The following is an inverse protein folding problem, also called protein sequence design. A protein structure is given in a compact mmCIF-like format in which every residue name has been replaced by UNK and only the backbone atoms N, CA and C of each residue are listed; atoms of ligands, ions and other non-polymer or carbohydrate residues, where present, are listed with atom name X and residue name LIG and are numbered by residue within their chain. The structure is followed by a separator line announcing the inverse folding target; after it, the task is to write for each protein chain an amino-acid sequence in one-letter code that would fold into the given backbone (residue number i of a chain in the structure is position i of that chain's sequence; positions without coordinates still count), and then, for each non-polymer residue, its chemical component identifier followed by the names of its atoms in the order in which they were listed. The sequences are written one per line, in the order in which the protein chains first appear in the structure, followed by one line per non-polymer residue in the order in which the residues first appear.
data_IF_396384680545
#
_entry.id   IF_396384680545
#
_cell.length_a   1.000
_cell.length_b   1.000
_cell.length_c   1.000
_cell.angle_alpha   90.00
_cell.angle_beta   90.00
_cell.angle_gamma   90.00
#
_symmetry.space_group_name_H-M   'P 1'
#
loop_
_entity.id
_entity.type
_entity.pdbx_description
1 polymer ?
#
# COMPACT_ATOMS: atom_id res chain seq x y z
N UNK A 1 -6.07 -23.61 16.65
CA UNK A 1 -7.10 -23.95 15.33
C UNK A 1 -6.01 -23.21 13.47
N UNK A 2 -5.71 -22.03 13.96
CA UNK A 2 -4.95 -21.21 12.75
C UNK A 2 -4.01 -21.49 12.52
N UNK A 3 -2.83 -22.17 13.16
CA UNK A 3 -1.82 -22.81 12.64
C UNK A 3 -1.57 -23.91 12.38
N UNK A 4 -3.06 -24.97 12.22
CA UNK A 4 -3.17 -26.20 12.19
C UNK A 4 -3.63 -25.81 10.60
N UNK A 5 -4.36 -24.87 10.56
CA UNK A 5 -4.80 -24.24 9.08
C UNK A 5 -4.17 -24.06 8.17
N UNK A 6 -3.59 -22.97 8.72
CA UNK A 6 -2.31 -22.71 7.67
C UNK A 6 -1.75 -23.28 7.52
N UNK A 7 -0.90 -24.57 7.87
CA UNK A 7 -0.22 -25.97 7.42
C UNK A 7 -0.38 -26.93 6.80
N UNK A 8 -1.78 -26.99 7.19
CA UNK A 8 -2.34 -28.28 6.16
C UNK A 8 -1.99 -29.20 7.64
N UNK A 9 -1.65 -28.56 8.86
CA UNK A 9 -1.25 -30.28 9.86
C UNK A 9 -2.45 -30.49 11.16
N UNK A 10 -2.37 -31.69 11.34
CA UNK A 10 -3.11 -31.86 12.78
C UNK A 10 -2.31 -31.24 13.61
N UNK A 11 -2.50 -30.95 14.64
CA UNK A 11 -2.00 -30.19 15.84
C UNK A 11 -2.97 -30.35 17.09
N UNK A 12 -2.39 -29.80 18.09
CA UNK A 12 -2.84 -30.65 19.47
C UNK A 12 -2.95 -29.07 20.01
N UNK A 13 -3.83 -28.21 20.61
CA UNK A 13 -3.89 -26.90 21.85
C UNK A 13 -3.81 -28.40 22.73
N UNK A 14 -3.11 -27.63 23.50
CA UNK A 14 -2.56 -27.94 24.88
C UNK A 14 -3.61 -27.88 26.57
N UNK A 15 -3.87 -26.21 25.96
CA UNK A 15 -4.73 -25.66 27.29
C UNK A 15 -6.73 -26.34 26.79
N UNK A 16 -6.73 -26.48 25.41
CA UNK A 16 -8.32 -26.88 25.61
C UNK A 16 -8.31 -28.76 25.41
N UNK A 17 -7.29 -29.22 25.14
CA UNK A 17 -7.35 -30.55 25.05
C UNK A 17 -7.77 -31.10 23.84
N UNK A 18 -8.13 -29.95 23.02
CA UNK A 18 -8.51 -30.40 21.66
C UNK A 18 -6.90 -30.68 20.08
N UNK A 19 -7.90 -31.63 19.35
CA UNK A 19 -6.57 -31.37 17.95
C UNK A 19 -7.43 -31.12 16.82
N UNK A 20 -6.78 -30.25 16.36
CA UNK A 20 -7.43 -29.61 14.98
C UNK A 20 -6.33 -30.30 13.73
N UNK A 21 -7.06 -31.07 12.78
CA UNK A 21 -6.84 -31.84 11.51
C UNK A 21 -6.97 -30.81 10.55
N UNK A 22 -6.36 -30.47 9.53
CA UNK A 22 -6.35 -29.91 8.53
C UNK A 22 -5.67 -30.71 7.30
N UNK A 23 -5.14 -31.72 7.24
CA UNK A 23 -4.41 -32.58 6.52
C UNK A 23 -4.85 -33.06 5.09
N UNK A 24 -5.97 -32.86 5.05
CA UNK A 24 -6.87 -32.54 3.74
C UNK A 24 -6.61 -31.40 3.04
N UNK A 25 -5.94 -30.25 3.41
CA UNK A 25 -5.81 -29.19 2.54
C UNK A 25 -4.97 -29.50 1.85
N UNK A 26 -5.16 -29.53 0.18
CA UNK A 26 -4.50 -29.68 -0.63
C UNK A 26 -3.67 -28.92 -1.09
N UNK A 27 -4.12 -27.63 -1.33
CA UNK A 27 -3.56 -26.04 -1.26
C UNK A 27 -2.25 -26.02 -0.60
N UNK A 28 -1.46 -26.77 0.34
CA UNK A 28 -0.46 -26.22 0.99
C UNK A 28 0.70 -27.13 0.60
N UNK A 29 1.10 -26.38 -0.25
CA UNK A 29 2.76 -26.80 -0.71
C UNK A 29 3.95 -27.07 -0.23
N UNK A 30 4.23 -26.04 0.82
CA UNK A 30 5.29 -25.87 2.01
C UNK A 30 4.89 -25.26 2.78
N UNK A 31 5.36 -25.68 4.14
CA UNK A 31 5.38 -24.96 5.44
C UNK A 31 6.69 -25.07 6.55
N UNK A 32 7.28 -23.78 7.24
CA UNK A 32 8.16 -23.68 7.91
C UNK A 32 7.84 -22.71 9.53
N UNK A 33 8.69 -23.53 10.01
CA UNK A 33 8.80 -22.16 10.99
C UNK A 33 10.56 -21.57 11.07
N UNK A 34 10.43 -20.21 10.99
CA UNK A 34 11.61 -19.89 11.76
C UNK A 34 11.84 -18.81 12.46
N UNK A 35 12.80 -19.59 13.15
CA UNK A 35 13.71 -19.31 14.38
C UNK A 35 14.24 -17.77 14.62
N UNK A 36 14.17 -16.54 15.29
CA UNK A 36 15.27 -15.79 15.72
C UNK A 36 16.15 -16.40 16.50
N UNK A 37 17.93 -15.81 16.83
CA UNK A 37 18.53 -16.16 17.18
C UNK A 37 18.82 -16.91 18.49
N UNK A 38 17.82 -16.18 19.72
CA UNK A 38 17.51 -16.29 20.55
C UNK A 38 16.19 -17.23 21.02
N UNK A 39 16.24 -17.75 20.13
CA UNK A 39 14.77 -18.29 20.53
C UNK A 39 15.03 -19.75 20.56
N UNK A 40 15.00 -20.57 21.85
CA UNK A 40 15.09 -22.24 21.98
C UNK A 40 14.62 -22.77 20.71
N UNK A 41 15.33 -23.97 20.95
CA UNK A 41 15.28 -24.82 19.21
C UNK A 41 13.99 -25.47 19.44
N UNK A 42 13.31 -25.75 20.49
CA UNK A 42 12.43 -26.72 20.58
C UNK A 42 11.15 -25.97 19.67
N UNK A 43 11.01 -24.91 19.86
CA UNK A 43 9.54 -24.22 19.37
C UNK A 43 10.11 -24.04 17.65
N UNK A 44 11.00 -24.71 17.02
CA UNK A 44 11.00 -25.16 15.80
C UNK A 44 9.45 -25.74 15.89
N UNK A 45 9.45 -26.93 16.51
CA UNK A 45 8.28 -27.75 16.17
C UNK A 45 6.76 -26.51 16.20
N UNK A 46 6.01 -26.79 15.22
CA UNK A 46 4.96 -25.80 15.02
C UNK A 46 4.03 -25.75 16.30
N UNK A 47 3.74 -27.21 16.76
CA UNK A 47 2.79 -27.54 17.81
C UNK A 47 3.59 -26.79 19.11
N UNK A 48 4.54 -26.85 19.46
CA UNK A 48 5.38 -26.55 20.72
C UNK A 48 5.33 -25.17 20.68
N UNK A 49 5.95 -24.75 19.68
CA UNK A 49 5.87 -23.14 19.55
C UNK A 49 4.37 -22.05 20.19
N UNK A 50 3.26 -22.47 19.61
CA UNK A 50 1.89 -22.07 19.38
C UNK A 50 1.05 -22.36 20.75
N UNK A 51 1.98 -23.48 21.53
CA UNK A 51 1.37 -24.06 22.35
C UNK A 51 2.45 -23.19 23.49
N UNK A 52 2.90 -23.08 23.66
CA UNK A 52 3.81 -21.87 24.46
C UNK A 52 3.75 -20.33 24.67
N UNK A 53 3.32 -19.75 23.18
CA UNK A 53 2.79 -18.62 23.00
C UNK A 53 1.24 -18.45 23.88
N UNK A 54 0.37 -19.48 24.06
CA UNK A 54 -0.62 -19.55 24.10
C UNK A 54 -0.76 -19.61 25.97
N UNK A 55 0.13 -20.37 26.52
CA UNK A 55 0.30 -20.41 27.91
C UNK A 55 1.32 -18.88 28.08
N UNK A 56 2.05 -18.49 27.32
CA UNK A 56 2.43 -16.79 27.54
C UNK A 56 1.77 -15.86 27.80
N UNK A 57 0.67 -16.03 26.30
CA UNK A 57 -0.37 -14.78 26.57
C UNK A 57 -1.74 -15.53 26.99
N UNK A 58 -2.04 -15.35 28.49
CA UNK A 58 -3.08 -16.12 29.36
C UNK A 58 -3.82 -15.22 29.39
N UNK A 59 -3.82 -13.72 28.96
CA UNK A 59 -4.61 -12.51 29.56
C UNK A 59 -5.79 -12.66 28.73
N UNK A 60 -7.33 -12.09 29.05
CA UNK A 60 -8.39 -12.24 27.99
C UNK A 60 -8.22 -11.37 26.94
N UNK A 61 -7.58 -10.32 26.47
CA UNK A 61 -7.34 -9.03 25.69
C UNK A 61 -6.10 -9.61 25.13
N UNK A 62 -5.23 -10.81 25.59
CA UNK A 62 -3.70 -10.49 24.56
C UNK A 62 -4.36 -11.27 23.23
N UNK A 63 -3.21 -10.70 22.45
CA UNK A 63 -3.04 -10.71 21.08
C UNK A 63 -1.79 -12.00 21.24
N UNK A 64 -2.00 -13.01 20.69
CA UNK A 64 -1.24 -14.20 20.25
C UNK A 64 -0.51 -14.53 19.30
N UNK A 65 -0.63 -14.01 17.68
CA UNK A 65 -0.20 -13.39 16.75
C UNK A 65 -0.40 -12.67 15.96
N UNK A 66 0.25 -12.43 15.23
CA UNK A 66 -0.26 -11.48 14.07
C UNK A 66 0.28 -12.32 12.90
N UNK A 67 -0.84 -11.79 12.38
CA UNK A 67 -1.00 -12.96 10.68
C UNK A 67 -0.80 -12.02 9.32
N UNK A 68 -0.34 -12.47 8.15
CA UNK A 68 0.31 -11.56 7.26
C UNK A 68 -0.30 -12.53 6.16
N UNK A 69 -1.59 -12.03 5.06
CA UNK A 69 -1.65 -13.14 4.06
C UNK A 69 -1.15 -11.82 2.67
N UNK A 70 -0.21 -12.70 2.26
CA UNK A 70 0.80 -12.08 1.10
C UNK A 70 0.57 -12.66 -0.03
N UNK A 71 0.35 -11.80 -0.73
CA UNK A 71 -0.03 -12.23 -2.65
C UNK A 71 1.27 -12.95 -3.16
N UNK A 72 1.38 -13.66 -3.70
CA UNK A 72 2.57 -14.22 -4.27
C UNK A 72 2.83 -14.04 -5.85
N UNK A 73 3.58 -13.18 -6.63
CA UNK A 73 3.91 -12.72 -8.18
C UNK A 73 3.44 -14.09 -8.65
N UNK A 74 2.31 -13.96 -9.99
CA UNK A 74 2.42 -14.98 -10.78
C UNK A 74 3.38 -15.84 -11.56
N UNK A 75 5.16 -14.68 -11.62
CA UNK A 75 5.88 -14.84 -12.01
C UNK A 75 7.32 -16.15 -11.73
N UNK A 76 6.53 -15.81 -10.24
CA UNK A 76 7.27 -17.42 -9.67
C UNK A 76 7.05 -18.87 -9.36
N UNK A 77 7.96 -19.57 -9.44
CA UNK A 77 7.72 -21.30 -9.45
C UNK A 77 7.86 -21.31 -7.89
N UNK A 78 7.49 -22.65 -7.50
CA UNK A 78 7.24 -22.69 -6.33
C UNK A 78 8.73 -22.71 -5.86
N UNK A 79 9.66 -23.27 -6.29
CA UNK A 79 11.37 -23.15 -6.04
C UNK A 79 11.62 -21.35 -5.42
N UNK A 80 11.59 -20.58 -6.68
CA UNK A 80 11.05 -18.98 -6.18
C UNK A 80 10.91 -18.47 -5.29
N UNK A 81 9.58 -19.01 -4.85
CA UNK A 81 8.29 -18.75 -4.09
C UNK A 81 9.27 -18.93 -2.72
N UNK A 82 9.47 -20.07 -2.81
CA UNK A 82 9.99 -20.28 -1.16
C UNK A 82 11.19 -19.78 -0.76
N UNK A 83 12.22 -19.80 -1.95
CA UNK A 83 13.15 -19.34 -1.48
C UNK A 83 13.17 -17.56 -1.20
N UNK A 84 12.47 -16.94 -2.15
CA UNK A 84 12.21 -15.25 -1.88
C UNK A 84 11.59 -14.73 -0.70
N UNK A 85 10.41 -15.78 -0.30
CA UNK A 85 9.70 -15.75 1.18
C UNK A 85 10.42 -15.98 2.18
N UNK A 86 11.15 -17.13 2.36
CA UNK A 86 12.14 -17.17 3.22
C UNK A 86 13.05 -15.81 3.76
N UNK A 87 13.47 -15.55 2.68
CA UNK A 87 14.52 -14.56 2.56
C UNK A 87 13.77 -12.91 3.02
N UNK A 88 12.80 -13.11 2.64
CA UNK A 88 11.64 -11.75 3.18
C UNK A 88 11.74 -11.44 4.37
N UNK A 89 10.68 -12.87 4.67
CA UNK A 89 10.55 -13.24 6.12
C UNK A 89 11.32 -13.03 7.45
N UNK A 90 12.71 -13.55 7.11
CA UNK A 90 14.26 -13.52 7.73
C UNK A 90 14.18 -12.10 7.86
N UNK A 91 14.63 -11.69 7.20
CA UNK A 91 15.03 -9.88 7.24
C UNK A 91 13.66 -9.03 7.76
N UNK A 92 12.40 -9.17 7.35
CA UNK A 92 11.40 -8.28 8.21
C UNK A 92 10.65 -8.94 9.22
N UNK A 93 11.02 -9.85 9.61
CA UNK A 93 10.08 -10.85 10.76
C UNK A 93 11.42 -11.10 11.81
N UNK A 94 11.95 -12.47 11.41
CA UNK A 94 13.05 -13.23 11.97
C UNK A 94 13.57 -12.12 12.67
N UNK A 95 14.46 -11.81 11.72
CA UNK A 95 15.41 -10.28 12.26
C UNK A 95 15.59 -9.64 12.93
N UNK A 96 14.00 -8.99 13.17
CA UNK A 96 13.41 -8.35 14.28
C UNK A 96 12.96 -8.80 15.62
N UNK A 97 12.97 -10.23 15.75
CA UNK A 97 12.78 -11.03 16.91
C UNK A 97 11.67 -12.14 17.05
N UNK A 98 10.89 -12.18 15.97
CA UNK A 98 9.46 -12.91 15.58
C UNK A 98 9.84 -14.08 15.55
N UNK A 99 9.09 -15.35 15.68
CA UNK A 99 9.25 -16.23 15.48
C UNK A 99 8.02 -16.06 14.79
N UNK A 100 8.32 -17.21 13.17
CA UNK A 100 7.43 -16.50 12.17
C UNK A 100 7.24 -17.98 11.81
N UNK A 101 6.15 -18.37 11.80
CA UNK A 101 5.22 -19.69 10.67
C UNK A 101 4.62 -19.24 9.85
N UNK A 102 5.40 -20.28 8.55
CA UNK A 102 4.59 -19.43 7.08
C UNK A 102 4.20 -20.76 6.13
N UNK A 103 3.49 -20.46 5.47
CA UNK A 103 2.92 -21.91 4.95
C UNK A 103 2.55 -21.51 3.24
N UNK A 104 2.98 -21.77 2.56
CA UNK A 104 2.70 -21.27 0.85
C UNK A 104 1.41 -21.95 0.33
N UNK A 105 0.21 -21.20 0.15
CA UNK A 105 -1.00 -22.07 -0.57
C UNK A 105 -0.95 -21.42 -2.35
N UNK A 106 -0.99 -22.99 -2.38
CA UNK A 106 -0.53 -22.45 -4.18
C UNK A 106 -2.46 -22.85 -4.65
N UNK A 107 -3.06 -21.60 -4.82
CA UNK A 107 -4.50 -22.10 -5.36
C UNK A 107 -4.78 -21.72 -6.71
N UNK A 108 -5.60 -22.02 -7.80
CA UNK A 108 -5.61 -21.30 -8.76
C UNK A 108 -5.83 -19.85 -8.64
N UNK A 109 -5.25 -19.11 -9.48
CA UNK A 109 -5.75 -17.65 -9.33
C UNK A 109 -5.76 -16.65 -8.20
N UNK A 110 -5.19 -17.40 -6.98
CA UNK A 110 -5.53 -16.93 -5.38
C UNK A 110 -3.74 -17.75 -5.25
N UNK A 111 -2.54 -17.24 -5.55
CA UNK A 111 -1.26 -17.92 -5.06
C UNK A 111 -0.98 -16.80 -3.73
N UNK A 112 -0.71 -17.93 -3.01
CA UNK A 112 -0.64 -17.01 -1.37
C UNK A 112 0.41 -17.09 -0.44
N UNK A 113 0.71 -16.61 0.67
CA UNK A 113 1.41 -16.91 1.60
C UNK A 113 0.99 -16.67 3.17
N UNK A 114 0.69 -17.05 3.71
CA UNK A 114 0.12 -17.24 4.80
C UNK A 114 1.34 -17.37 6.25
N UNK A 115 1.78 -15.94 6.78
CA UNK A 115 2.42 -15.68 7.81
C UNK A 115 2.11 -15.45 9.08
N UNK A 116 2.30 -16.37 10.28
CA UNK A 116 1.72 -16.10 11.66
C UNK A 116 3.28 -15.58 11.95
N UNK A 117 3.56 -14.53 12.66
CA UNK A 117 4.36 -13.92 13.71
C UNK A 117 3.88 -14.19 14.79
N UNK A 118 4.64 -14.20 15.98
CA UNK A 118 4.76 -14.31 17.13
C UNK A 118 4.99 -12.22 17.81
N UNK A 119 4.13 -11.97 18.66
CA UNK A 119 4.15 -10.88 19.20
C UNK A 119 4.85 -10.11 20.29
N UNK A 120 5.83 -11.50 21.10
CA UNK A 120 7.25 -11.09 21.51
C UNK A 120 7.93 -11.58 20.82
N UNK A 121 9.18 -10.95 21.01
CA UNK A 121 10.91 -11.16 20.83
C UNK A 121 11.34 -11.77 21.91
N UNK A 122 12.44 -12.51 21.60
CA UNK A 122 13.19 -13.46 22.81
C UNK A 122 14.14 -12.57 23.60
N UNK A 123 14.64 -12.58 24.70
CA UNK A 123 15.61 -12.26 25.58
C UNK A 123 16.80 -12.85 25.21
N UNK A 124 18.17 -12.46 25.43
CA UNK A 124 18.92 -13.11 24.95
C UNK A 124 18.98 -14.65 25.88
N UNK A 125 18.50 -14.93 26.70
CA UNK A 125 18.69 -16.23 28.02
C UNK A 125 17.40 -17.65 27.10
N UNK A 126 16.43 -16.44 26.16
CA UNK A 126 15.54 -17.27 25.32
C UNK A 126 13.89 -17.25 25.95
N UNK A 127 14.05 -16.27 26.77
CA UNK A 127 12.68 -16.62 27.69
C UNK A 127 11.95 -15.56 26.84
N UNK A 128 10.91 -15.31 26.80
CA UNK A 128 10.16 -13.99 26.25
C UNK A 128 9.99 -12.79 27.03
N UNK A 129 10.03 -11.67 25.22
CA UNK A 129 10.51 -10.57 25.94
C UNK A 129 9.28 -9.99 26.63
N UNK A 130 9.41 -9.02 27.27
CA UNK A 130 7.94 -8.29 27.78
C UNK A 130 7.74 -7.18 26.72
N UNK A 131 6.06 -7.19 26.08
CA UNK A 131 6.02 -5.81 25.38
C UNK A 131 6.27 -4.32 26.00
N UNK A 132 5.94 -4.23 26.96
CA UNK A 132 6.02 -2.95 27.95
C UNK A 132 7.00 -3.50 28.78
N UNK A 133 8.00 -2.01 28.97
CA UNK A 133 8.83 -2.42 30.22
C UNK A 133 8.58 -0.43 30.64
N UNK A 134 8.76 -0.76 31.79
CA UNK A 134 8.53 0.36 32.43
C UNK A 134 9.64 1.19 32.81
N UNK A 135 9.95 2.22 32.56
CA UNK A 135 11.45 2.98 32.53
C UNK A 135 10.86 4.82 33.05
N UNK A 136 11.81 5.20 33.43
CA UNK A 136 11.77 6.40 34.79
C UNK A 136 11.71 7.13 33.15
N UNK A 137 10.45 8.23 33.58
CA UNK A 137 9.99 9.57 32.91
C UNK A 137 11.22 10.69 32.91
N UNK A 138 11.42 10.76 32.10
CA UNK A 138 12.72 12.40 31.77
C UNK A 138 12.30 13.24 30.81
N UNK A 139 12.83 14.34 31.65
CA UNK A 139 12.54 15.63 31.03
C UNK A 139 13.41 15.93 29.63
N UNK A 140 13.59 17.08 28.54
CA UNK A 140 13.69 17.06 27.32
C UNK A 140 15.14 17.50 27.51
N UNK A 141 15.78 17.45 29.08
CA UNK A 141 17.32 17.37 29.28
C UNK A 141 17.89 15.80 29.31
N UNK A 142 17.01 15.10 29.58
CA UNK A 142 17.27 13.60 29.96
C UNK A 142 17.32 13.36 31.46
N UNK A 143 17.00 14.31 32.44
CA UNK A 143 16.94 14.01 33.96
C UNK A 143 15.76 13.53 34.47
N UNK A 144 15.75 12.61 35.24
CA UNK A 144 14.59 11.78 35.81
C UNK A 144 13.11 13.13 36.54
N UNK A 145 12.15 12.75 35.98
CA UNK A 145 10.87 13.58 36.33
C UNK A 145 10.48 12.69 37.24
N UNK A 146 10.49 13.89 38.89
CA UNK A 146 10.31 13.61 40.38
C UNK A 146 8.69 13.00 40.19
N UNK A 147 8.37 12.05 41.05
CA UNK A 147 6.91 11.94 41.43
C UNK A 147 7.22 12.75 42.14
N UNK A 148 5.48 13.48 42.39
CA UNK A 148 5.21 14.52 43.25
C UNK A 148 3.82 13.94 44.02
N UNK A 149 4.11 14.18 45.56
CA UNK A 149 2.23 13.98 46.46
C UNK A 149 1.70 15.36 46.09
N UNK A 150 0.28 15.44 46.52
CA UNK A 150 -0.52 16.84 46.57
C UNK A 150 -0.02 17.72 46.79
N UNK A 151 0.85 17.93 47.41
CA UNK A 151 1.37 19.51 48.32
C UNK A 151 2.57 19.76 46.53
N UNK A 152 2.90 19.11 45.94
CA UNK A 152 4.21 19.41 44.65
C UNK A 152 5.59 18.81 45.33
N UNK A 153 5.65 18.55 46.74
CA UNK A 153 7.08 17.67 46.95
C UNK A 153 7.20 16.44 46.33
N UNK A 154 8.22 15.98 46.21
CA UNK A 154 8.75 14.96 45.72
C UNK A 154 9.07 13.61 47.27
N UNK A 155 7.59 12.40 46.26
CA UNK A 155 7.63 10.92 47.13
C UNK A 155 8.64 10.65 47.80
N UNK A 156 8.95 10.29 48.63
CA UNK A 156 10.00 9.86 49.43
C UNK A 156 9.54 8.14 49.75
N UNK A 157 10.57 7.21 49.87
CA UNK A 157 9.97 5.63 50.20
C UNK A 157 11.34 5.59 51.30
N UNK A 158 10.58 5.15 52.81
CA UNK A 158 11.30 4.67 53.48
C UNK A 158 12.18 3.59 53.77
N UNK A 159 13.01 2.78 52.96
CA UNK A 159 13.71 1.71 53.33
C UNK A 159 14.57 1.45 54.19
N UNK A 160 13.81 0.10 54.83
CA UNK A 160 14.58 -0.33 56.39
C UNK A 160 16.01 -0.54 56.20
N UNK A 161 16.48 -0.36 57.16
CA UNK A 161 18.25 -0.05 56.73
C UNK A 161 18.57 0.44 55.83
N UNK A 162 18.32 1.58 54.82
CA UNK A 162 18.73 2.03 53.52
C UNK A 162 18.66 3.44 53.52
N UNK A 163 17.55 4.17 54.49
CA UNK A 163 17.14 5.43 54.49
C UNK A 163 16.19 5.94 53.70
N UNK A 164 16.08 7.32 52.75
CA UNK A 164 14.85 7.53 52.37
C UNK A 164 15.61 7.42 50.89
N UNK A 165 14.57 6.93 50.05
CA UNK A 165 15.00 6.70 48.43
C UNK A 165 13.97 7.59 47.77
N UNK A 166 14.27 8.65 47.03
CA UNK A 166 13.35 9.63 46.45
C UNK A 166 12.48 8.64 45.12
N UNK A 167 11.41 8.93 44.97
CA UNK A 167 11.11 8.41 44.17
C UNK A 167 10.90 9.34 43.18
N UNK A 168 10.52 8.32 41.65
CA UNK A 168 10.58 8.88 40.62
C UNK A 168 9.57 8.26 39.43
N UNK A 169 9.58 9.43 38.95
CA UNK A 169 7.83 9.14 37.82
C UNK A 169 7.90 8.16 37.32
N UNK A 170 7.52 7.25 36.98
CA UNK A 170 7.79 5.86 35.38
C UNK A 170 6.38 5.98 34.73
N UNK A 171 7.04 5.57 33.53
CA UNK A 171 6.22 5.18 32.27
C UNK A 171 6.07 3.69 31.76
N UNK A 172 5.50 3.88 31.36
CA UNK A 172 5.55 2.27 30.41
C UNK A 172 5.46 2.41 29.12
N UNK A 173 6.56 1.86 28.59
CA UNK A 173 7.48 2.22 26.47
C UNK A 173 7.07 0.85 26.10
N UNK A 174 6.40 0.85 25.26
CA UNK A 174 6.58 -0.13 24.31
C UNK A 174 7.49 -0.41 23.75
N UNK A 175 8.34 -1.76 23.83
CA UNK A 175 9.52 -2.40 23.49
C UNK A 175 9.63 -2.72 22.01
N UNK A 176 8.29 -2.74 21.21
CA UNK A 176 8.19 -2.78 19.75
C UNK A 176 7.04 -2.14 19.37
N UNK A 177 7.11 -1.43 17.87
CA UNK A 177 6.46 -0.97 17.04
C UNK A 177 5.39 -1.84 16.55
N UNK A 178 5.58 -3.15 16.59
CA UNK A 178 4.87 -3.58 15.34
C UNK A 178 3.19 -4.17 15.24
N UNK A 179 2.79 -3.72 16.24
CA UNK A 179 0.92 -2.75 16.28
C UNK A 179 0.76 -1.97 15.62
N UNK A 180 1.93 -0.52 15.08
CA UNK A 180 1.66 0.66 14.61
C UNK A 180 1.33 0.37 13.09
N UNK A 181 0.87 1.52 13.02
CA UNK A 181 0.27 1.73 11.01
C UNK A 181 1.56 2.10 10.55
N UNK A 182 2.49 2.65 11.10
CA UNK A 182 3.62 2.75 10.31
C UNK A 182 4.76 1.37 9.92
N UNK A 183 5.00 0.51 10.89
CA UNK A 183 5.47 -0.76 10.75
C UNK A 183 4.61 -1.42 9.94
N UNK A 184 3.66 -1.67 10.14
CA UNK A 184 2.17 -2.15 8.87
C UNK A 184 2.93 -1.57 7.26
N UNK A 185 3.49 -0.15 7.02
CA UNK A 185 3.15 0.77 5.69
C UNK A 185 4.42 -0.26 5.49
N UNK A 186 5.64 -0.30 6.22
CA UNK A 186 6.75 -0.35 6.00
C UNK A 186 6.93 -1.77 5.78
N UNK A 187 6.45 -2.36 6.50
CA UNK A 187 6.20 -3.87 5.84
C UNK A 187 5.50 -4.03 4.35
N UNK A 188 5.00 -3.72 3.75
CA UNK A 188 4.05 -3.60 2.83
C UNK A 188 4.81 -2.67 1.45
N UNK A 189 5.74 -1.60 1.81
CA UNK A 189 6.63 -1.09 1.16
C UNK A 189 7.48 -1.91 1.03
N UNK A 190 8.23 -2.79 2.04
CA UNK A 190 9.77 -3.95 2.12
C UNK A 190 8.96 -4.98 1.13
N UNK A 191 8.01 -5.64 1.03
CA UNK A 191 7.55 -6.69 -0.06
C UNK A 191 7.31 -5.82 -1.19
N UNK A 192 6.61 -4.55 -1.69
CA UNK A 192 6.27 -4.22 -2.89
C UNK A 192 8.13 -4.20 -3.72
N UNK A 193 8.97 -3.53 -2.90
CA UNK A 193 9.97 -2.96 -3.26
C UNK A 193 11.37 -4.23 -3.34
N UNK A 194 10.89 -5.49 -2.48
CA UNK A 194 11.50 -6.71 -2.70
C UNK A 194 11.28 -7.44 -3.94
N UNK A 195 9.21 -7.46 -4.31
CA UNK A 195 9.31 -8.26 -5.66
C UNK A 195 9.40 -7.61 -6.75
N UNK A 196 9.41 -6.20 -6.75
CA UNK A 196 9.99 -5.51 -7.89
C UNK A 196 11.46 -5.72 -8.17
N UNK A 197 12.30 -6.48 -7.54
CA UNK A 197 13.60 -6.59 -7.75
C UNK A 197 13.74 -7.59 -9.27
N UNK A 198 12.55 -8.23 -8.77
CA UNK A 198 12.49 -10.03 -9.64
C UNK A 198 11.50 -9.38 -11.19
N UNK A 199 10.80 -8.11 -10.46
CA UNK A 199 9.56 -8.27 -11.79
C UNK A 199 9.83 -7.44 -12.65
N UNK A 200 9.22 -7.50 -13.95
CA UNK A 200 9.09 -6.51 -15.53
C UNK A 200 8.95 -5.09 -14.83
N UNK A 201 9.23 -4.00 -16.11
CA UNK A 201 8.71 -2.84 -15.51
C UNK A 201 6.88 -2.83 -15.49
N UNK A 202 6.49 -4.01 -16.13
CA UNK A 202 5.16 -3.48 -16.25
C UNK A 202 4.63 -4.45 -15.25
N UNK A 203 5.18 -5.01 -14.77
CA UNK A 203 4.46 -6.08 -13.94
C UNK A 203 4.61 -5.67 -12.42
N UNK A 204 5.56 -4.62 -12.12
CA UNK A 204 5.90 -3.83 -10.95
C UNK A 204 4.73 -3.46 -9.67
N UNK A 205 4.81 -3.64 -8.72
CA UNK A 205 3.55 -3.41 -7.72
C UNK A 205 3.84 -2.36 -7.08
N UNK A 206 3.42 -1.85 -6.94
CA UNK A 206 3.10 0.09 -5.68
C UNK A 206 2.09 -0.90 -4.57
N UNK A 207 2.68 -0.45 -3.18
CA UNK A 207 2.15 -0.71 -1.85
C UNK A 207 1.33 0.38 -1.52
N UNK A 208 1.24 1.69 -2.19
CA UNK A 208 0.86 2.78 -1.99
C UNK A 208 -1.02 2.71 -2.27
N UNK A 209 -1.72 3.15 -1.67
CA UNK A 209 -3.16 3.35 -2.39
C UNK A 209 -3.60 3.55 -3.51
N UNK A 210 -4.35 4.00 -3.74
CA UNK A 210 -4.73 4.32 -5.61
C UNK A 210 -4.51 6.11 -5.76
N UNK A 211 -5.10 6.76 -4.35
CA UNK A 211 -5.17 8.36 -4.29
C UNK A 211 -3.64 8.49 -3.51
N UNK A 212 -2.53 8.02 -3.21
CA UNK A 212 -1.12 8.14 -2.72
C UNK A 212 -0.71 7.81 -4.19
N UNK A 213 -1.24 7.15 -4.97
CA UNK A 213 -0.26 6.78 -6.53
C UNK A 213 -0.67 8.21 -7.61
N UNK A 214 -1.91 9.02 -6.54
CA UNK A 214 -1.99 9.89 -8.11
C UNK A 214 -2.98 9.07 -9.00
N UNK A 215 -3.49 7.87 -8.69
CA UNK A 215 -4.46 7.50 -9.86
C UNK A 215 -5.75 7.74 -8.91
N UNK A 216 -6.13 7.92 -10.48
CA UNK A 216 -8.22 8.08 -10.50
C UNK A 216 -9.03 6.72 -10.50
N UNK A 217 -8.83 6.12 -9.51
CA UNK A 217 -8.96 4.63 -10.09
C UNK A 217 -10.05 4.47 -8.58
N UNK A 218 -11.04 3.54 -8.50
CA UNK A 218 -11.69 3.55 -7.89
C UNK A 218 -11.27 1.91 -7.01
N UNK A 219 -10.92 1.60 -5.70
CA UNK A 219 -10.98 0.07 -5.29
C UNK A 219 -12.10 -0.49 -5.30
N UNK A 220 -11.90 -2.05 -5.20
CA UNK A 220 -12.66 -2.61 -5.43
C UNK A 220 -12.94 -3.54 -3.69
N UNK A 221 -14.24 -3.93 -3.33
CA UNK A 221 -14.46 -4.24 -1.81
C UNK A 221 -14.09 -6.35 -1.99
N UNK A 222 -13.62 -6.16 -0.85
CA UNK A 222 -13.90 -8.02 -0.57
C UNK A 222 -15.04 -8.26 -0.69
N UNK A 223 -15.20 -10.11 -1.67
CA UNK A 223 -16.07 -10.17 -1.94
C UNK A 223 -16.43 -11.19 -0.70
N UNK A 224 -15.99 -11.81 -0.34
CA UNK A 224 -15.64 -12.69 0.55
C UNK A 224 -16.23 -14.26 -0.16
N UNK A 225 -16.32 -15.14 0.83
CA UNK A 225 -16.82 -16.66 0.38
C UNK A 225 -18.12 -17.23 -0.03
N UNK A 226 -18.57 -16.27 0.84
CA UNK A 226 -20.59 -16.22 0.66
C UNK A 226 -21.07 -15.63 -0.63
N UNK A 227 -20.12 -14.44 -0.61
CA UNK A 227 -20.72 -13.72 -2.23
C UNK A 227 -20.24 -14.77 -3.60
N UNK A 228 -18.97 -15.25 -3.61
CA UNK A 228 -18.46 -16.06 -4.44
C UNK A 228 -19.03 -17.79 -4.77
N UNK A 229 -19.76 -18.31 -3.42
CA UNK A 229 -20.21 -19.47 -3.53
C UNK A 229 -22.15 -19.05 -4.31
N UNK A 230 -22.73 -17.87 -3.87
CA UNK A 230 -23.93 -17.20 -4.40
C UNK A 230 -23.52 -16.91 -6.15
N UNK A 231 -22.29 -16.48 -6.50
CA UNK A 231 -22.16 -16.54 -8.07
C UNK A 231 -21.85 -17.74 -8.46
N UNK A 232 -21.10 -18.45 -7.99
CA UNK A 232 -21.02 -19.96 -8.28
C UNK A 232 -22.27 -21.39 -8.71
N UNK A 233 -23.50 -20.68 -7.57
CA UNK A 233 -24.81 -21.31 -8.18
C UNK A 233 -25.79 -20.34 -8.66
N UNK A 234 -25.07 -19.86 -9.52
CA UNK A 234 -26.00 -18.85 -10.14
C UNK A 234 -26.83 -17.50 -9.83
N UNK A 235 -26.58 -17.16 -8.82
CA UNK A 235 -27.22 -16.34 -8.01
C UNK A 235 -26.17 -14.73 -8.20
N UNK A 236 -26.58 -13.89 -8.48
CA UNK A 236 -26.18 -12.31 -8.47
C UNK A 236 -25.79 -12.00 -7.06
N UNK A 237 -24.72 -11.46 -6.58
CA UNK A 237 -24.29 -11.09 -5.36
C UNK A 237 -23.68 -9.46 -5.45
N UNK A 238 -24.44 -8.48 -4.41
CA UNK A 238 -24.31 -6.80 -4.21
C UNK A 238 -22.48 -6.52 -4.82
N UNK A 239 -21.83 -7.38 -4.04
CA UNK A 239 -20.49 -7.49 -3.77
C UNK A 239 -19.92 -7.28 -4.99
N UNK A 240 -20.36 -8.55 -5.81
CA UNK A 240 -19.68 -9.06 -7.03
C UNK A 240 -19.76 -8.17 -8.22
N UNK A 241 -21.51 -7.70 -8.19
CA UNK A 241 -21.85 -7.10 -9.18
C UNK A 241 -21.73 -5.32 -9.07
N UNK A 242 -21.00 -4.60 -7.75
CA UNK A 242 -19.93 -3.65 -7.09
C UNK A 242 -18.98 -3.90 -7.74
N UNK A 243 -18.28 -4.46 -7.59
CA UNK A 243 -16.90 -5.21 -7.94
C UNK A 243 -16.79 -5.04 -9.82
N UNK A 244 -17.52 -5.33 -10.19
CA UNK A 244 -17.88 -5.42 -11.95
C UNK A 244 -18.08 -4.43 -12.53
N UNK A 245 -18.78 -3.21 -11.75
CA UNK A 245 -19.21 -2.12 -12.35
C UNK A 245 -17.83 -1.17 -12.11
N UNK A 246 -17.47 -1.54 -10.92
CA UNK A 246 -15.73 -0.90 -10.36
C UNK A 246 -14.88 -1.09 -11.38
N UNK A 247 -14.87 -2.13 -11.85
CA UNK A 247 -13.82 -2.73 -12.70
C UNK A 247 -13.85 -1.80 -14.36
N UNK A 248 -15.11 -2.06 -14.81
CA UNK A 248 -15.89 -1.16 -15.81
C UNK A 248 -15.65 0.00 -16.16
N UNK A 249 -15.94 0.55 -15.10
CA UNK A 249 -15.69 1.91 -14.58
C UNK A 249 -14.23 2.15 -14.53
N UNK A 250 -13.65 1.73 -14.01
CA UNK A 250 -12.03 1.60 -13.94
C UNK A 250 -11.07 2.06 -15.23
N UNK A 251 -12.13 1.15 -16.51
CA UNK A 251 -11.10 0.70 -17.46
C UNK A 251 -11.88 1.68 -18.41
N UNK A 252 -13.13 1.97 -18.41
CA UNK A 252 -13.58 3.58 -19.06
C UNK A 252 -12.51 5.03 -18.59
N UNK A 253 -12.56 4.74 -17.49
CA UNK A 253 -12.01 6.32 -16.76
C UNK A 253 -10.20 5.78 -17.57
N UNK A 254 -9.70 5.19 -17.59
CA UNK A 254 -8.04 5.03 -17.86
C UNK A 254 -8.72 5.28 -19.68
N UNK A 255 -9.07 4.09 -20.74
CA UNK A 255 -9.46 4.52 -21.46
C UNK A 255 -9.17 6.41 -22.50
N UNK A 256 -10.45 6.99 -21.39
CA UNK A 256 -10.71 8.38 -21.63
C UNK A 256 -9.31 8.94 -21.50
N UNK A 257 -8.78 8.73 -20.28
CA UNK A 257 -7.59 9.30 -19.77
C UNK A 257 -6.21 9.44 -20.79
N UNK A 258 -6.26 8.30 -21.36
CA UNK A 258 -5.00 8.09 -22.41
C UNK A 258 -5.39 8.52 -23.45
N UNK A 259 -6.90 8.49 -24.48
CA UNK A 259 -6.90 9.05 -25.28
C UNK A 259 -6.99 10.93 -25.00
N UNK A 260 -7.50 11.18 -24.27
CA UNK A 260 -6.65 12.56 -23.74
C UNK A 260 -5.32 12.88 -24.03
N UNK A 261 -4.36 12.10 -23.18
CA UNK A 261 -3.26 12.46 -23.29
C UNK A 261 -2.65 12.47 -24.91
N UNK A 262 -3.54 11.52 -25.64
CA UNK A 262 -2.75 11.01 -27.34
C UNK A 262 -3.18 12.63 -28.00
N UNK A 263 -4.59 13.16 -27.75
CA UNK A 263 -5.05 14.39 -27.86
C UNK A 263 -4.40 15.54 -27.75
N UNK A 264 -3.91 15.79 -26.02
CA UNK A 264 -3.38 16.65 -25.78
C UNK A 264 -1.81 17.05 -26.57
N UNK A 265 -0.64 16.11 -27.07
CA UNK A 265 0.07 15.27 -27.51
C UNK A 265 0.31 15.65 -28.67
N UNK A 266 -1.00 15.85 -29.40
CA UNK A 266 -1.07 15.94 -31.31
C UNK A 266 -1.12 17.62 -31.00
N UNK A 267 -2.02 18.09 -30.06
CA UNK A 267 -2.58 19.42 -30.37
C UNK A 267 -1.11 20.45 -30.06
N UNK A 268 -0.08 19.63 -28.98
CA UNK A 268 1.27 20.23 -28.62
C UNK A 268 1.90 20.35 -29.65
N UNK A 269 2.04 19.50 -30.40
CA UNK A 269 3.13 19.22 -32.25
C UNK A 269 2.54 20.01 -33.40
N UNK A 270 1.17 20.03 -33.25
CA UNK A 270 0.62 20.99 -33.91
C UNK A 270 0.84 22.60 -33.81
N UNK A 271 0.49 23.18 -32.64
CA UNK A 271 0.74 24.12 -31.78
C UNK A 271 2.37 24.77 -32.18
N UNK A 272 3.36 23.68 -32.27
CA UNK A 272 4.72 24.21 -32.27
C UNK A 272 5.04 24.25 -34.01
N UNK A 273 3.85 23.20 -34.38
CA UNK A 273 4.62 23.80 -36.17
C UNK A 273 3.75 24.72 -36.64
N UNK A 274 2.87 25.56 -36.20
CA UNK A 274 2.10 26.63 -36.26
C UNK A 274 3.06 27.74 -36.24
N UNK A 275 4.01 27.60 -34.44
CA UNK A 275 4.95 28.85 -34.30
C UNK A 275 6.28 28.91 -35.67
N UNK A 276 6.72 27.54 -35.48
CA UNK A 276 7.69 27.47 -36.74
C UNK A 276 7.59 28.24 -37.63
N UNK A 277 6.35 28.03 -38.26
CA UNK A 277 5.47 28.22 -39.84
C UNK A 277 5.46 29.87 -39.87
N UNK A 278 4.74 30.65 -38.33
CA UNK A 278 5.02 32.10 -37.92
C UNK A 278 6.48 32.50 -37.66
N UNK A 279 7.12 31.81 -37.49
CA UNK A 279 8.75 32.10 -37.16
C UNK A 279 9.31 32.67 -38.95
N UNK A 280 9.35 31.26 -39.62
CA UNK A 280 9.45 31.58 -40.94
C UNK A 280 9.06 32.85 -42.01
N UNK A 281 7.91 32.78 -41.67
CA UNK A 281 6.80 33.77 -42.46
C UNK A 281 7.57 35.43 -41.71
N UNK A 282 8.07 35.44 -40.57
CA UNK A 282 8.50 36.41 -40.20
C UNK A 282 10.19 36.69 -40.58
N UNK A 283 10.76 35.86 -40.72
CA UNK A 283 12.23 35.87 -41.08
C UNK A 283 12.80 36.09 -42.70
N UNK A 284 11.64 35.46 -43.19
CA UNK A 284 11.75 35.72 -44.89
C UNK A 284 10.97 37.48 -45.06
N UNK A 285 10.42 38.20 -44.27
CA UNK A 285 10.15 39.64 -44.39
C UNK A 285 11.33 40.37 -43.97
N UNK A 286 11.77 40.10 -42.82
CA UNK A 286 12.95 40.33 -42.40
C UNK A 286 14.29 40.67 -43.13
N UNK A 287 14.23 39.43 -44.26
CA UNK A 287 15.60 38.90 -45.08
C UNK A 287 15.18 40.39 -45.96
N UNK A 288 14.24 40.27 -46.79
CA UNK A 288 13.72 41.22 -47.75
C UNK A 288 14.59 42.84 -47.80
N UNK A 289 14.22 43.04 -46.45
CA UNK A 289 15.12 44.69 -46.34
C UNK A 289 16.48 45.02 -45.82
N UNK A 290 17.50 43.27 -46.15
CA UNK A 290 18.79 44.43 -46.40
C UNK A 290 19.17 44.13 -47.75
N UNK A 291 18.62 43.86 -48.63
CA UNK A 291 19.02 44.23 -49.82
C UNK A 291 17.95 45.22 -51.30
N UNK A 292 17.56 46.44 -51.19
CA UNK A 292 18.11 47.28 -52.18
C UNK A 292 17.26 48.79 -51.45
N UNK A 293 18.06 49.54 -52.06
CA UNK A 293 17.60 51.12 -51.68
C UNK A 293 16.59 51.84 -52.24
N UNK A 294 16.28 52.63 -51.49
CA UNK A 294 14.90 53.48 -51.87
C UNK A 294 13.63 52.94 -52.54
N UNK A 295 12.89 52.36 -52.16
CA UNK A 295 11.46 52.76 -53.12
C UNK A 295 10.52 53.31 -51.91
N UNK A 296 9.41 54.64 -52.44
CA UNK A 296 8.64 54.82 -51.76
C UNK A 296 7.04 54.26 -51.16
N UNK A 297 6.63 55.29 -50.13
CA UNK A 297 6.70 54.55 -49.10
C UNK A 297 4.54 53.93 -49.04
N UNK A 298 4.23 53.78 -50.62
CA UNK A 298 2.90 53.35 -50.58
C UNK A 298 3.08 51.62 -51.77
N UNK A 299 3.88 51.22 -51.74
CA UNK A 299 3.69 49.59 -52.58
C UNK A 299 3.40 48.86 -51.16
N UNK A 300 2.84 48.15 -50.15
CA UNK A 300 2.24 47.24 -49.91
C UNK A 300 1.28 46.47 -50.64
N UNK A 301 2.09 44.98 -51.08
CA UNK A 301 1.47 44.55 -52.47
C UNK A 301 0.47 44.27 -51.48
N UNK A 302 -1.33 44.03 -52.33
CA UNK A 302 -1.83 43.40 -51.51
C UNK A 302 -1.70 42.54 -50.97
N UNK A 303 -1.03 41.11 -51.68
CA UNK A 303 -0.47 39.56 -51.50
C UNK A 303 -0.23 39.49 -50.04
N UNK A 304 0.64 40.42 -49.60
CA UNK A 304 1.45 40.26 -48.24
C UNK A 304 0.55 40.68 -47.02
N UNK A 305 -0.47 41.66 -46.72
CA UNK A 305 -1.73 41.96 -46.88
C UNK A 305 -2.53 40.65 -45.79
N UNK A 306 -2.88 40.00 -47.56
CA UNK A 306 -4.01 38.42 -47.02
C UNK A 306 -3.16 37.61 -46.34
N UNK A 307 -2.34 37.54 -46.73
CA UNK A 307 -0.99 35.94 -46.29
C UNK A 307 -1.34 36.85 -44.34
N UNK A 308 -0.74 37.85 -44.02
CA UNK A 308 -1.31 37.67 -42.99
C UNK A 308 -2.25 37.56 -42.24
N UNK A 309 -3.40 38.68 -42.66
CA UNK A 309 -4.54 38.32 -42.26
C UNK A 309 -5.25 36.67 -41.80
N UNK A 310 -4.62 36.19 -43.52
CA UNK A 310 -5.06 34.77 -43.33
C UNK A 310 -4.46 33.59 -41.93
N UNK A 311 -3.04 34.42 -42.07
CA UNK A 311 -2.50 33.42 -40.72
C UNK A 311 -3.00 34.08 -39.10
N UNK A 312 -3.20 35.05 -39.27
CA UNK A 312 -3.86 35.92 -37.75
C UNK A 312 -5.33 34.92 -37.94
N UNK A 313 -6.07 34.82 -38.91
CA UNK A 313 -7.38 34.16 -38.66
C UNK A 313 -7.41 32.78 -38.60
N UNK A 314 -6.16 31.91 -39.11
CA UNK A 314 -5.84 30.52 -38.66
C UNK A 314 -5.20 30.15 -37.22
N UNK A 315 -4.69 31.04 -36.94
CA UNK A 315 -3.96 31.18 -35.58
C UNK A 315 -5.48 31.16 -34.59
N UNK A 316 -5.99 32.27 -34.69
CA UNK A 316 -7.18 32.83 -33.50
C UNK A 316 -8.42 31.31 -33.91
N UNK A 317 -8.20 30.47 -35.57
CA UNK A 317 -9.31 29.57 -34.98
C UNK A 317 -8.64 28.50 -34.90
N UNK A 318 -7.18 28.42 -34.43
CA UNK A 318 -6.89 26.88 -33.90
C UNK A 318 -6.64 27.15 -32.44
N UNK A 319 -6.69 28.69 -31.78
CA UNK A 319 -6.80 28.67 -30.32
C UNK A 319 -8.50 28.70 -30.05
N UNK A 320 -9.35 28.91 -30.64
CA UNK A 320 -10.74 28.68 -30.10
C UNK A 320 -10.83 27.15 -29.95
N UNK A 321 -10.26 26.67 -30.96
CA UNK A 321 -10.54 24.58 -30.95
C UNK A 321 -9.60 24.64 -29.89
N UNK A 322 -8.43 25.20 -29.68
CA UNK A 322 -8.06 23.82 -28.58
C UNK A 322 -8.72 24.58 -26.97
N UNK A 323 -8.88 25.70 -26.81
CA UNK A 323 -10.06 26.08 -25.83
C UNK A 323 -11.27 25.20 -25.42
N UNK A 324 -11.99 25.14 -26.81
CA UNK A 324 -13.01 24.33 -26.81
C UNK A 324 -12.51 22.95 -26.35
N UNK A 325 -11.52 22.73 -26.42
CA UNK A 325 -11.28 20.95 -26.37
C UNK A 325 -10.84 20.96 -24.93
N UNK A 326 -10.16 22.18 -23.95
CA UNK A 326 -9.94 21.96 -23.06
C UNK A 326 -10.89 22.24 -22.12
N UNK A 327 -12.16 22.81 -22.30
CA UNK A 327 -13.24 23.18 -21.91
C UNK A 327 -13.92 21.99 -21.88
N UNK A 328 -14.32 20.52 -23.13
CA UNK A 328 -14.57 19.55 -22.86
C UNK A 328 -13.89 18.34 -22.19
N UNK A 329 -12.61 18.84 -21.46
CA UNK A 329 -11.62 17.89 -21.22
C UNK A 329 -12.21 18.32 -19.80
N UNK A 330 -12.03 19.71 -18.98
CA UNK A 330 -13.03 20.18 -17.67
C UNK A 330 -14.15 19.37 -18.02
N UNK A 331 -14.90 19.46 -18.29
CA UNK A 331 -16.32 18.81 -18.69
C UNK A 331 -16.58 17.52 -18.51
N UNK A 332 -15.99 16.75 -18.88
CA UNK A 332 -15.08 15.26 -18.55
C UNK A 332 -14.94 14.48 -17.51
N UNK A 333 -13.91 15.67 -17.02
CA UNK A 333 -13.04 14.74 -15.91
C UNK A 333 -14.36 15.65 -14.71
N UNK A 334 -15.14 16.63 -14.71
CA UNK A 334 -16.52 16.52 -13.98
C UNK A 334 -17.26 15.61 -13.73
N UNK A 335 -17.71 15.07 -14.71
CA UNK A 335 -18.49 13.79 -15.19
C UNK A 335 -17.93 11.99 -14.33
N UNK A 336 -16.42 12.56 -14.50
CA UNK A 336 -15.93 11.37 -13.99
C UNK A 336 -16.03 11.27 -12.70
N UNK A 337 -15.60 12.85 -11.89
CA UNK A 337 -15.66 12.42 -10.45
C UNK A 337 -17.44 12.85 -10.03
N UNK A 338 -18.06 12.75 -10.55
CA UNK A 338 -19.52 12.51 -10.55
C UNK A 338 -20.34 11.15 -10.04
N UNK A 339 -19.27 10.63 -10.94
CA UNK A 339 -19.90 9.14 -11.28
C UNK A 339 -19.20 8.23 -9.97
N UNK A 340 -17.82 8.82 -9.86
CA UNK A 340 -17.09 8.20 -8.64
C UNK A 340 -17.59 8.48 -7.10
N UNK A 341 -18.55 9.47 -7.02
CA UNK A 341 -18.62 10.36 -6.12
C UNK A 341 -20.05 8.91 -5.63
N UNK A 342 -20.64 8.72 -6.99
CA UNK A 342 -22.05 7.92 -6.49
C UNK A 342 -21.32 6.30 -6.19
N UNK A 343 -20.62 6.37 -6.76
CA UNK A 343 -19.89 4.61 -6.83
C UNK A 343 -19.52 4.84 -5.13
N UNK A 344 -18.34 5.50 -4.45
CA UNK A 344 -18.47 5.25 -3.27
C UNK A 344 -19.79 5.46 -1.98
N UNK A 345 -20.65 5.99 -2.77
CA UNK A 345 -21.86 6.30 -2.17
C UNK A 345 -22.70 4.80 -1.80
N UNK A 346 -22.11 4.20 -3.06
CA UNK A 346 -23.07 3.05 -3.20
C UNK A 346 -22.09 1.64 -2.62
N UNK A 347 -21.01 1.80 -2.33
CA UNK A 347 -20.50 0.91 -1.54
C UNK A 347 -20.23 1.35 -0.08
N UNK A 348 -20.77 2.18 0.43
CA UNK A 348 -20.96 2.34 1.85
C UNK A 348 -22.20 2.09 2.53
N UNK A 349 -22.84 1.99 1.22
CA UNK A 349 -24.59 1.32 1.26
C UNK A 349 -24.41 -0.11 1.69
N UNK A 350 -23.67 -0.84 0.52
CA UNK A 350 -23.49 -2.56 0.96
C UNK A 350 -22.56 -2.56 2.41
N UNK A 351 -21.44 -1.92 2.74
CA UNK A 351 -20.87 -2.66 4.00
C UNK A 351 -21.96 -2.14 5.10
N UNK A 352 -22.89 -0.88 5.22
CA UNK A 352 -23.61 -0.93 6.40
C UNK A 352 -24.89 -2.00 5.90
N UNK A 353 -25.25 -2.81 4.84
CA UNK A 353 -25.88 -4.16 5.29
C UNK A 353 -25.49 -5.28 5.65
N UNK A 354 -24.13 -4.90 5.46
CA UNK A 354 -23.39 -6.18 6.14
C UNK A 354 -22.98 -6.36 7.17
N UNK A 355 -23.47 -4.96 8.12
CA UNK A 355 -22.60 -4.77 9.56
C UNK A 355 -24.27 -5.32 10.41
#
# INVERSE_FOLDING_TARGET
ASAAYISGQKLKDARLGLSFNYTRKEEVVFAEVLLPKNAPEDLADRETLWNAVEKRENKRNSQYAREFEIAVPNEWNREQTISRMREFIKANFVNKGMASDWADHEKEGNHHVHCMCTMRAFNKDGSWSNMRKTEFARDDNGNKIPLLDENGKQKVRIRKGKGEEKLWKRIDVIQNQWNSKEQLKEWRKNWADYCNKFLMEEQKIDHRSFEEQGLDIEPTIHEGYAARQMEQNGKVSDRCEYNRKVKESNKLVMQIKKSIAEITKILKERVEQIYERVGRVKGSIGSDRKGRGYIEPNGRTESGKQSVESTGRFINDTEQKINRTEQNIKTTESAIAEIKRRMRKESSKIDDRIR
#
